data_IF_696173658265
#
_entry.id   IF_696173658265
#
_cell.length_a   1.000
_cell.length_b   1.000
_cell.length_c   1.000
_cell.angle_alpha   90.00
_cell.angle_beta   90.00
_cell.angle_gamma   90.00
#
_symmetry.space_group_name_H-M   'P 1'
#
loop_
_entity.id
_entity.type
_entity.pdbx_description
1 polymer ?
#
# COMPACT_ATOMS: atom_id res chain seq x y z
N UNK A 1 -45.29 2.11 -7.29
CA UNK A 1 -44.30 2.57 -8.28
C UNK A 1 -43.37 1.90 -7.80
N UNK A 2 -42.27 0.64 -8.14
CA UNK A 2 -41.71 -0.30 -7.59
C UNK A 2 -40.47 0.86 -7.82
N UNK A 3 -39.46 1.23 -6.69
CA UNK A 3 -37.81 1.17 -7.09
C UNK A 3 -37.28 -0.11 -6.97
N UNK A 4 -37.22 -0.56 -7.82
CA UNK A 4 -36.21 -1.68 -8.54
C UNK A 4 -34.73 -1.72 -8.81
N UNK A 5 -34.67 -0.23 -8.61
CA UNK A 5 -32.85 0.12 -8.60
C UNK A 5 -32.48 0.08 -7.58
N UNK A 6 -32.99 -0.11 -6.49
CA UNK A 6 -32.71 -0.06 -4.65
C UNK A 6 -32.33 -2.04 -4.50
N UNK A 7 -32.55 -2.67 -5.68
CA UNK A 7 -32.13 -4.10 -5.28
C UNK A 7 -30.50 -4.31 -6.22
N UNK A 8 -30.48 -3.28 -6.17
CA UNK A 8 -28.74 -4.05 -7.44
C UNK A 8 -27.69 -3.88 -6.31
N UNK A 9 -26.98 -5.10 -6.23
CA UNK A 9 -25.86 -5.57 -4.82
C UNK A 9 -25.22 -4.09 -4.07
N UNK A 10 -24.47 -3.34 -5.10
CA UNK A 10 -24.13 -2.38 -4.74
C UNK A 10 -24.76 -1.45 -3.62
N UNK A 11 -26.06 -1.06 -4.05
CA UNK A 11 -26.86 -0.40 -2.57
C UNK A 11 -26.90 -1.67 -1.49
N UNK A 12 -26.92 -2.73 -1.57
CA UNK A 12 -27.66 -3.54 -0.59
C UNK A 12 -26.02 -3.84 -0.01
N UNK A 13 -24.92 -3.75 -0.27
CA UNK A 13 -23.26 -3.55 0.41
C UNK A 13 -23.78 -2.07 1.67
N UNK A 14 -24.46 -1.19 1.56
CA UNK A 14 -24.72 -0.43 2.17
C UNK A 14 -25.14 -0.62 3.55
N UNK A 15 -25.72 -1.70 3.55
CA UNK A 15 -26.36 -2.23 4.66
C UNK A 15 -24.99 -2.60 5.73
N UNK A 16 -24.58 -3.49 5.15
CA UNK A 16 -23.41 -4.17 6.20
C UNK A 16 -22.37 -2.73 6.23
N UNK A 17 -22.74 -1.78 6.06
CA UNK A 17 -21.43 -1.02 6.15
C UNK A 17 -21.26 -0.59 7.76
N UNK A 18 -22.01 -0.60 8.42
CA UNK A 18 -21.58 -0.48 10.01
C UNK A 18 -21.07 -1.44 10.41
N UNK A 19 -21.61 -3.19 10.06
CA UNK A 19 -20.79 -4.05 10.49
C UNK A 19 -19.07 -3.83 10.03
N UNK A 20 -18.92 -3.40 8.72
CA UNK A 20 -17.52 -3.31 8.33
C UNK A 20 -16.92 -2.16 8.71
N UNK A 21 -17.31 -1.42 8.70
CA UNK A 21 -16.58 0.00 9.40
C UNK A 21 -16.59 -0.60 11.04
N UNK A 22 -16.87 -1.43 11.90
CA UNK A 22 -16.65 -1.93 13.07
C UNK A 22 -15.85 -2.49 12.95
N UNK A 23 -15.73 -3.55 12.16
CA UNK A 23 -14.01 -4.70 11.71
C UNK A 23 -13.46 -4.44 11.31
N UNK A 24 -13.24 -3.47 10.31
CA UNK A 24 -12.12 -2.59 8.89
C UNK A 24 -11.69 -1.29 9.16
N UNK A 25 -12.32 -0.57 9.56
CA UNK A 25 -12.50 0.88 10.31
C UNK A 25 -13.08 1.70 9.25
N UNK A 26 -12.63 2.70 8.97
CA UNK A 26 -13.07 3.93 7.73
C UNK A 26 -13.38 3.07 6.46
N UNK A 27 -14.45 3.75 5.70
CA UNK A 27 -14.68 3.41 4.39
C UNK A 27 -13.38 3.45 3.71
N UNK A 28 -12.39 4.33 3.85
CA UNK A 28 -11.33 5.22 2.82
C UNK A 28 -10.15 3.82 2.93
N UNK A 29 -10.31 3.25 4.18
CA UNK A 29 -9.01 2.02 4.67
C UNK A 29 -9.30 0.71 3.14
N UNK A 30 -10.60 0.26 2.88
CA UNK A 30 -11.13 -0.80 2.33
C UNK A 30 -11.25 -0.48 0.70
N UNK A 31 -11.38 0.90 0.32
CA UNK A 31 -11.36 1.20 -0.89
C UNK A 31 -10.66 1.26 -1.94
N UNK A 32 -11.02 0.14 -2.32
CA UNK A 32 -10.29 -0.13 -3.67
C UNK A 32 -9.44 0.97 -4.92
N UNK A 33 -9.77 2.27 -4.67
CA UNK A 33 -9.61 2.66 -5.24
C UNK A 33 -7.61 3.56 -5.19
N UNK A 34 -7.35 3.36 -3.86
CA UNK A 34 -5.68 2.99 -3.56
C UNK A 34 -5.13 2.20 -4.44
N UNK A 35 -5.61 1.00 -4.24
CA UNK A 35 -5.06 -0.01 -4.77
C UNK A 35 -4.84 0.23 -6.10
N UNK A 36 -5.80 0.68 -7.10
CA UNK A 36 -5.75 0.54 -8.36
C UNK A 36 -5.11 2.34 -8.59
N UNK A 37 -4.57 2.82 -7.83
CA UNK A 37 -3.77 4.14 -8.18
C UNK A 37 -2.34 3.13 -7.97
N UNK A 38 -1.99 1.86 -7.28
CA UNK A 38 -0.96 1.10 -7.25
C UNK A 38 -0.38 0.74 -8.45
N UNK A 39 -1.80 -0.17 -9.37
CA UNK A 39 -1.34 -0.83 -10.45
C UNK A 39 -0.40 0.17 -11.99
N UNK A 40 -0.69 1.81 -12.13
CA UNK A 40 0.48 2.45 -12.23
C UNK A 40 1.49 2.43 -12.15
N UNK A 41 1.58 2.09 -10.99
CA UNK A 41 3.08 2.00 -10.02
C UNK A 41 3.30 1.10 -11.14
N UNK A 42 3.22 -0.53 -10.91
CA UNK A 42 3.30 -1.52 -10.66
C UNK A 42 3.64 -1.68 -12.27
N UNK A 43 2.89 -0.92 -12.94
CA UNK A 43 3.10 -0.92 -14.41
C UNK A 43 4.27 -0.72 -14.78
N UNK A 44 4.17 0.71 -14.55
CA UNK A 44 5.94 1.66 -14.87
C UNK A 44 6.78 0.65 -14.23
N UNK A 45 7.07 0.19 -13.38
CA UNK A 45 7.90 -0.62 -12.30
C UNK A 45 8.56 -1.86 -13.81
N UNK A 46 7.17 -2.49 -13.63
CA UNK A 46 7.24 -3.58 -15.00
C UNK A 46 8.16 -3.38 -16.46
N UNK A 47 7.54 -2.46 -16.66
CA UNK A 47 8.43 -1.53 -18.20
C UNK A 47 9.42 -1.37 -18.05
N UNK A 48 9.75 -1.14 -17.08
CA UNK A 48 11.65 -1.31 -17.02
C UNK A 48 12.52 -1.62 -15.98
N UNK A 49 11.80 -3.52 -16.34
CA UNK A 49 12.50 -4.24 -15.65
C UNK A 49 13.07 -5.21 -16.87
N UNK A 50 13.96 -5.76 -16.38
CA UNK A 50 15.30 -6.41 -17.86
C UNK A 50 14.14 -7.79 -17.91
N UNK A 51 12.93 -7.48 -18.04
CA UNK A 51 12.28 -9.01 -18.82
C UNK A 51 12.51 -10.43 -18.03
N UNK A 52 13.57 -10.23 -17.44
CA UNK A 52 14.27 -12.09 -17.61
C UNK A 52 13.71 -12.53 -16.02
N UNK A 53 13.01 -11.26 -15.62
CA UNK A 53 12.90 -12.08 -13.91
C UNK A 53 11.74 -10.36 -13.25
N UNK A 54 11.16 -10.12 -14.01
CA UNK A 54 10.08 -8.66 -13.98
C UNK A 54 9.55 -9.06 -12.24
N UNK A 55 9.09 -10.49 -11.87
CA UNK A 55 8.64 -9.97 -10.50
C UNK A 55 9.47 -10.13 -9.03
N UNK A 56 10.62 -10.55 -9.64
CA UNK A 56 12.09 -10.40 -8.96
C UNK A 56 12.17 -8.97 -8.38
N UNK A 57 12.16 -8.00 -9.64
CA UNK A 57 12.69 -6.82 -9.27
C UNK A 57 11.85 -5.95 -9.12
N UNK A 58 10.51 -6.34 -9.14
CA UNK A 58 9.46 -5.37 -8.51
C UNK A 58 9.19 -5.46 -7.08
N UNK A 59 9.46 -7.08 -6.97
CA UNK A 59 9.52 -7.17 -5.26
C UNK A 59 10.74 -6.53 -4.95
N UNK A 60 11.71 -6.69 -4.97
CA UNK A 60 12.67 -5.35 -4.82
C UNK A 60 12.83 -4.03 -4.91
N UNK A 61 12.26 -3.73 -5.72
CA UNK A 61 11.79 -2.38 -5.64
C UNK A 61 10.34 -1.64 -4.08
N UNK A 62 10.02 -2.43 -4.79
CA UNK A 62 8.64 -2.26 -3.99
C UNK A 62 9.24 -2.26 -2.94
N UNK A 63 10.24 -3.09 -1.78
CA UNK A 63 11.05 -3.66 -0.99
C UNK A 63 11.70 -2.50 -0.14
N UNK A 64 12.77 -1.78 -1.22
CA UNK A 64 13.26 -0.78 -1.09
C UNK A 64 12.29 0.66 -0.80
N UNK A 65 11.10 0.86 -1.20
CA UNK A 65 10.48 2.02 -0.98
C UNK A 65 9.38 2.06 -0.21
N UNK A 66 9.42 0.32 0.72
CA UNK A 66 8.60 0.23 1.54
C UNK A 66 9.84 0.47 2.75
N UNK A 67 11.11 0.39 2.85
CA UNK A 67 12.18 0.43 3.45
C UNK A 67 12.68 2.16 3.80
N UNK A 68 12.51 2.53 2.73
CA UNK A 68 12.97 4.27 2.65
C UNK A 68 11.47 5.08 3.47
N UNK A 69 10.27 4.40 3.35
CA UNK A 69 8.77 4.67 3.69
C UNK A 69 9.63 4.80 5.38
N UNK A 70 9.83 3.49 5.74
CA UNK A 70 9.52 3.15 7.26
C UNK A 70 11.48 4.12 7.81
N UNK A 71 12.46 4.37 7.32
CA UNK A 71 13.57 5.14 7.41
C UNK A 71 13.14 6.59 7.60
N UNK A 72 12.31 6.60 6.73
CA UNK A 72 11.80 8.53 7.28
C UNK A 72 10.81 8.67 7.82
N UNK A 73 10.17 7.80 8.36
CA UNK A 73 9.14 7.25 9.54
C UNK A 73 10.12 7.46 11.12
N UNK A 74 11.27 7.46 10.80
CA UNK A 74 12.18 7.02 11.89
C UNK A 74 12.45 5.76 12.69
N UNK A 75 11.85 4.27 11.52
CA UNK A 75 12.35 3.09 11.99
C UNK A 75 13.60 2.85 11.55
N UNK A 76 14.16 2.10 12.41
CA UNK A 76 15.41 1.41 12.41
C UNK A 76 15.62 0.34 11.48
N UNK A 77 16.11 0.04 10.65
CA UNK A 77 16.47 -1.00 10.03
C UNK A 77 17.87 -2.60 10.30
N UNK A 78 17.58 -3.61 10.68
CA UNK A 78 18.67 -4.51 11.27
C UNK A 78 19.17 -5.48 10.04
N UNK A 79 19.72 -5.91 9.54
CA UNK A 79 20.48 -6.58 9.40
C UNK A 79 20.55 -8.04 9.73
N UNK A 80 19.83 -9.07 9.50
CA UNK A 80 20.10 -10.12 10.46
C UNK A 80 21.10 -11.23 10.60
N UNK A 81 21.74 -10.88 9.10
CA UNK A 81 23.01 -11.93 8.68
C UNK A 81 24.35 -11.02 9.41
N UNK A 82 24.37 -9.59 9.39
CA UNK A 82 25.45 -9.06 9.52
C UNK A 82 25.37 -8.67 11.31
N UNK A 83 24.16 -8.25 11.78
CA UNK A 83 23.98 -7.50 13.17
C UNK A 83 23.65 -5.80 13.06
N UNK A 84 24.15 -5.35 11.87
CA UNK A 84 23.92 -4.19 11.91
C UNK A 84 22.56 -3.27 11.19
N UNK A 85 22.46 -2.45 12.20
CA UNK A 85 21.59 -1.14 12.25
C UNK A 85 22.00 -0.11 11.47
N UNK A 86 21.36 0.43 10.31
CA UNK A 86 21.22 1.05 9.51
C UNK A 86 19.75 2.35 10.44
N UNK A 87 21.28 3.26 11.64
CA UNK A 87 20.25 4.14 11.99
C UNK A 87 20.27 5.42 11.07
N UNK A 88 19.89 6.02 10.66
CA UNK A 88 20.00 7.29 9.70
C UNK A 88 19.65 8.41 10.64
N UNK A 89 20.45 9.45 10.85
CA UNK A 89 20.04 11.02 11.66
C UNK A 89 18.51 11.59 11.50
N UNK A 90 17.78 11.93 12.54
CA UNK A 90 16.41 12.47 12.61
C UNK A 90 16.20 12.67 11.60
N UNK A 91 15.23 12.10 11.00
CA UNK A 91 14.59 12.68 9.98
C UNK A 91 14.16 14.34 9.49
N UNK A 92 13.69 14.67 10.83
CA UNK A 92 13.69 15.96 10.55
C UNK A 92 14.63 16.89 10.46
N UNK A 93 15.75 16.46 10.55
CA UNK A 93 16.84 17.54 10.48
C UNK A 93 17.89 17.12 8.53
N UNK A 94 16.40 16.50 7.97
CA UNK A 94 17.02 16.37 6.45
C UNK A 94 16.11 17.01 5.36
N UNK A 95 15.18 17.69 6.27
CA UNK A 95 13.95 19.02 5.59
C UNK A 95 14.87 20.19 6.19
N UNK A 96 15.39 20.51 6.42
CA UNK A 96 16.20 21.67 6.88
C UNK A 96 16.49 23.03 5.54
#
# INVERSE_FOLDING_TARGET
>A
MSARWANKNKFHMLLHLPKSIKQSGPPSLFSNKKFESFNKLLQLASIHTNQHSPRQDIAIKCFNFQSLRLILSGAQLTNNCSGQTLHLPNVTQCFD
#
